data_IF_014207990594
#
_entry.id   IF_014207990594
#
_cell.length_a   1.000
_cell.length_b   1.000
_cell.length_c   1.000
_cell.angle_alpha   90.00
_cell.angle_beta   90.00
_cell.angle_gamma   90.00
#
_symmetry.space_group_name_H-M   'P 1'
#
loop_
_entity.id
_entity.type
_entity.pdbx_description
1 polymer ?
#
# COMPACT_ATOMS: atom_id res chain seq x y z
N UNK A 1 24.79 1.77 16.14
CA UNK A 1 23.77 0.76 15.94
C UNK A 1 22.76 0.74 15.07
N UNK A 2 22.66 -0.85 14.27
CA UNK A 2 21.73 -0.39 12.72
C UNK A 2 20.42 -0.18 13.27
N UNK A 3 19.16 0.29 12.60
CA UNK A 3 17.82 0.28 12.86
C UNK A 3 17.52 -1.14 13.20
N UNK A 4 16.33 -1.49 14.63
CA UNK A 4 16.05 -2.99 14.52
C UNK A 4 15.19 -2.85 13.24
N UNK A 5 14.37 -2.12 12.50
CA UNK A 5 13.69 -2.26 11.10
C UNK A 5 14.33 -2.85 10.02
N UNK A 6 16.05 -2.77 10.37
CA UNK A 6 16.93 -3.40 8.95
C UNK A 6 16.64 -4.74 9.51
N UNK A 7 17.14 -5.10 10.82
CA UNK A 7 17.33 -6.29 11.39
C UNK A 7 16.45 -6.96 11.33
N UNK A 8 14.97 -6.88 11.55
CA UNK A 8 13.74 -7.16 11.29
C UNK A 8 13.59 -7.44 9.88
N UNK A 9 13.48 -6.17 8.98
CA UNK A 9 13.39 -6.76 7.64
C UNK A 9 14.42 -8.12 6.71
N UNK A 10 16.03 -8.06 7.60
CA UNK A 10 16.69 -9.04 7.04
C UNK A 10 15.81 -10.30 7.52
N UNK A 11 15.60 -10.35 9.24
CA UNK A 11 15.03 -11.70 9.50
C UNK A 11 13.88 -12.15 8.21
N UNK A 12 12.91 -11.53 8.00
CA UNK A 12 12.00 -12.22 7.11
C UNK A 12 12.23 -12.19 5.51
N UNK A 13 13.48 -12.01 5.07
CA UNK A 13 13.49 -12.46 3.88
C UNK A 13 13.59 -14.09 3.28
N UNK A 14 13.54 -14.30 2.49
CA UNK A 14 13.02 -15.38 2.07
C UNK A 14 14.47 -16.16 1.14
N UNK A 15 15.03 -17.17 2.57
CA UNK A 15 16.73 -17.76 2.05
C UNK A 15 16.03 -18.56 1.45
N UNK A 16 17.28 -19.22 -0.12
CA UNK A 16 17.04 -20.40 -0.41
C UNK A 16 18.18 -21.24 0.07
N UNK A 17 16.76 -22.56 0.83
CA UNK A 17 17.24 -23.91 1.31
C UNK A 17 16.23 -24.30 2.38
N UNK A 18 15.40 -23.45 2.84
CA UNK A 18 14.52 -24.34 4.04
C UNK A 18 13.07 -23.84 3.56
N UNK A 19 12.51 -23.89 2.83
CA UNK A 19 11.27 -24.22 2.18
C UNK A 19 10.14 -25.57 3.37
N UNK A 20 10.12 -25.06 4.55
CA UNK A 20 9.13 -26.11 4.88
C UNK A 20 8.11 -26.69 4.19
N UNK A 21 7.40 -27.43 4.26
CA UNK A 21 5.83 -28.22 3.27
C UNK A 21 5.06 -26.88 4.13
N UNK A 22 4.46 -26.54 3.18
CA UNK A 22 3.01 -25.15 3.26
C UNK A 22 1.98 -26.01 4.11
N UNK A 23 2.09 -25.40 5.89
CA UNK A 23 0.97 -25.99 6.55
C UNK A 23 -0.24 -25.44 5.64
N UNK A 24 -0.96 -26.21 4.92
CA UNK A 24 -1.96 -26.08 4.27
C UNK A 24 -2.92 -25.77 5.32
N UNK A 25 -3.75 -24.88 5.49
CA UNK A 25 -5.13 -24.58 6.17
C UNK A 25 -6.23 -24.14 5.82
N UNK A 26 -7.16 -24.53 5.82
CA UNK A 26 -8.43 -24.36 4.64
C UNK A 26 -9.11 -23.26 5.46
N UNK A 27 -8.87 -21.94 5.73
CA UNK A 27 -9.13 -20.54 6.36
C UNK A 27 -10.72 -19.96 5.60
N UNK A 28 -10.28 -20.12 3.87
CA UNK A 28 -12.25 -19.96 3.26
C UNK A 28 -13.14 -20.02 4.12
N UNK A 29 -12.90 -20.82 4.92
CA UNK A 29 -14.38 -21.19 5.76
C UNK A 29 -14.54 -20.76 7.03
N UNK A 30 -13.48 -19.75 7.85
CA UNK A 30 -13.33 -19.28 9.01
C UNK A 30 -14.76 -17.59 8.19
N UNK A 31 -15.92 -17.54 8.97
CA UNK A 31 -16.61 -16.47 8.45
C UNK A 31 -15.75 -15.21 8.93
N UNK A 32 -15.53 -14.22 7.96
CA UNK A 32 -15.42 -12.87 8.63
C UNK A 32 -15.81 -11.46 9.34
N UNK A 33 -16.74 -12.14 9.88
CA UNK A 33 -18.10 -11.76 10.74
C UNK A 33 -17.05 -12.02 12.19
N UNK A 34 -17.01 -10.64 12.45
CA UNK A 34 -16.33 -10.17 13.80
C UNK A 34 -17.47 -9.91 14.83
N UNK A 35 -17.34 -11.10 15.67
CA UNK A 35 -18.68 -11.50 16.36
C UNK A 35 -18.58 -10.71 17.87
N UNK A 36 -17.50 -9.62 17.84
CA UNK A 36 -17.33 -8.43 18.76
C UNK A 36 -18.39 -7.63 18.65
N UNK A 37 -19.20 -7.15 17.50
CA UNK A 37 -20.59 -6.60 16.87
C UNK A 37 -21.65 -7.33 16.98
N UNK A 38 -22.30 -8.25 17.42
CA UNK A 38 -23.38 -9.34 17.07
C UNK A 38 -24.52 -8.19 18.35
N UNK A 39 -25.35 -7.86 17.38
CA UNK A 39 -26.35 -6.68 18.09
C UNK A 39 -26.27 -5.86 17.61
N UNK A 40 -24.95 -5.34 17.51
CA UNK A 40 -24.88 -3.33 16.96
C UNK A 40 -26.05 -3.45 16.19
N UNK A 41 -26.24 -1.90 15.88
CA UNK A 41 -26.99 -1.43 14.39
C UNK A 41 -26.36 -1.30 13.73
N UNK A 42 -26.31 -1.73 12.38
CA UNK A 42 -26.31 -1.84 11.02
C UNK A 42 -27.16 -0.50 10.09
N UNK A 43 -26.26 -0.15 9.34
CA UNK A 43 -26.85 0.25 8.18
C UNK A 43 -26.30 0.06 6.96
N UNK A 44 -26.96 -0.02 5.59
CA UNK A 44 -26.90 -0.31 4.07
C UNK A 44 -25.61 0.51 3.86
N UNK A 45 -25.32 0.05 3.11
CA UNK A 45 -24.37 1.67 2.27
C UNK A 45 -25.27 1.34 0.69
N UNK A 46 -24.64 2.72 0.39
CA UNK A 46 -25.07 2.98 -0.97
C UNK A 46 -23.55 2.98 -1.88
N UNK A 47 -23.95 2.39 -2.35
CA UNK A 47 -22.27 1.89 -3.40
C UNK A 47 -22.07 3.13 -3.85
N UNK A 48 -22.63 4.65 -3.91
CA UNK A 48 -22.29 5.81 -4.66
C UNK A 48 -21.67 6.64 -3.38
N UNK A 49 -21.58 5.91 -2.10
CA UNK A 49 -21.05 6.62 -0.66
C UNK A 49 -19.85 6.49 0.25
N UNK A 50 -19.62 5.03 0.51
CA UNK A 50 -18.57 4.90 0.76
C UNK A 50 -17.52 3.77 0.06
N UNK A 51 -16.16 4.30 -0.83
CA UNK A 51 -15.28 4.14 -1.30
C UNK A 51 -14.89 2.83 -0.49
N UNK A 52 -14.83 1.94 -0.71
CA UNK A 52 -14.16 0.65 -0.53
C UNK A 52 -14.66 -0.85 -1.10
N UNK A 53 -13.62 -0.15 -2.50
CA UNK A 53 -13.56 -1.29 -3.66
C UNK A 53 -12.78 -2.45 -2.57
N UNK A 54 -12.75 -3.63 -2.91
CA UNK A 54 -12.42 -4.81 -1.85
C UNK A 54 -10.99 -4.97 -2.46
N UNK A 55 -9.56 -4.36 -1.65
CA UNK A 55 -8.43 -4.44 -2.12
C UNK A 55 -7.69 -5.48 -2.19
N UNK A 56 -6.79 -5.64 -3.28
CA UNK A 56 -5.90 -6.67 -3.14
C UNK A 56 -5.21 -7.27 -1.70
N UNK A 57 -5.42 -8.24 -1.16
CA UNK A 57 -4.86 -9.05 0.04
C UNK A 57 -4.01 -9.90 -0.77
N UNK A 58 -3.21 -9.62 0.12
CA UNK A 58 -1.81 -11.00 -0.17
C UNK A 58 -2.63 -12.24 0.08
N UNK A 59 -2.88 -13.21 -1.12
CA UNK A 59 -3.21 -14.87 -0.73
C UNK A 59 -4.76 -14.20 -0.45
N UNK A 60 -5.68 -13.60 -1.00
CA UNK A 60 -6.94 -13.47 -0.45
C UNK A 60 -7.14 -13.23 0.67
N UNK A 61 -6.03 -12.99 2.10
CA UNK A 61 -6.39 -13.28 3.60
C UNK A 61 -7.24 -11.92 3.98
N UNK A 62 -7.79 -11.35 3.50
CA UNK A 62 -8.37 -10.12 4.26
C UNK A 62 -7.83 -9.28 5.30
N UNK A 63 -6.56 -9.14 5.08
CA UNK A 63 -5.97 -8.83 6.68
C UNK A 63 -6.17 -7.70 7.10
N UNK A 64 -6.98 -6.80 6.37
CA UNK A 64 -7.84 -5.64 6.75
C UNK A 64 -8.72 -5.31 7.24
N UNK A 65 -8.73 -4.42 8.83
CA UNK A 65 -9.83 -4.21 9.09
C UNK A 65 -10.36 -2.68 8.80
N UNK A 66 -11.72 -2.22 8.74
CA UNK A 66 -11.35 -0.84 8.45
C UNK A 66 -12.84 -0.06 9.17
N UNK A 67 -12.63 1.43 9.60
CA UNK A 67 -13.26 1.45 10.77
C UNK A 67 -13.58 2.81 10.06
N UNK A 68 -14.43 3.51 10.14
CA UNK A 68 -14.90 4.59 10.18
C UNK A 68 -15.80 5.91 10.96
N UNK A 69 -15.10 6.87 10.70
CA UNK A 69 -16.54 8.30 12.00
C UNK A 69 -16.83 8.56 10.54
N UNK A 70 -18.17 9.31 10.70
CA UNK A 70 -19.12 9.39 9.90
C UNK A 70 -19.78 10.89 10.11
N UNK A 71 -19.94 11.61 9.24
CA UNK A 71 -20.14 13.27 9.84
C UNK A 71 -21.03 13.44 8.82
N UNK A 72 -22.40 13.63 9.17
CA UNK A 72 -23.01 14.33 8.49
C UNK A 72 -23.40 13.47 6.68
N UNK A 73 -23.97 12.75 7.15
CA UNK A 73 -24.04 11.65 6.02
C UNK A 73 -25.42 11.33 6.26
N UNK A 74 -26.00 10.14 5.46
CA UNK A 74 -27.22 9.21 5.59
C UNK A 74 -27.55 8.35 6.80
N UNK A 75 -25.77 7.97 7.15
CA UNK A 75 -26.06 7.40 8.67
C UNK A 75 -25.95 8.58 9.41
N UNK A 76 -26.36 7.92 10.81
CA UNK A 76 -26.07 9.19 12.18
C UNK A 76 -24.76 9.44 12.39
N UNK A 77 -23.94 10.55 13.08
CA UNK A 77 -22.79 10.80 13.44
C UNK A 77 -22.43 9.92 14.42
N UNK A 78 -21.02 9.12 14.08
CA UNK A 78 -20.73 7.95 14.88
C UNK A 78 -19.34 7.59 14.28
N UNK A 79 -18.85 6.15 15.23
CA UNK A 79 -18.32 5.58 14.60
C UNK A 79 -18.42 3.84 14.33
N UNK A 80 -18.17 3.55 13.24
CA UNK A 80 -18.44 2.56 12.43
C UNK A 80 -17.60 1.55 12.14
N UNK A 81 -17.99 0.11 12.37
CA UNK A 81 -17.20 -1.08 11.96
C UNK A 81 -17.19 -1.39 10.38
N UNK A 82 -16.55 -1.78 9.24
CA UNK A 82 -17.00 -1.77 7.70
C UNK A 82 -17.36 -3.15 7.81
N UNK A 83 -18.54 -4.27 7.76
CA UNK A 83 -18.67 -5.57 7.66
C UNK A 83 -18.09 -5.54 6.34
N UNK A 84 -17.04 -6.17 5.60
CA UNK A 84 -17.26 -6.92 4.34
C UNK A 84 -17.80 -7.77 3.64
N UNK A 85 -18.21 -8.39 4.86
CA UNK A 85 -19.40 -9.46 4.37
C UNK A 85 -20.68 -9.50 4.15
N UNK A 86 -21.73 -8.36 4.67
CA UNK A 86 -22.74 -7.97 4.63
C UNK A 86 -22.70 -6.70 3.82
N UNK A 87 -21.40 -5.91 3.35
CA UNK A 87 -21.25 -4.41 2.95
C UNK A 87 -21.97 -3.69 4.05
N UNK A 88 -21.98 -3.55 4.97
CA UNK A 88 -23.02 -3.04 5.75
C UNK A 88 -21.83 -1.76 6.79
N UNK A 89 -22.31 -0.83 7.00
CA UNK A 89 -21.50 0.08 8.71
C UNK A 89 -22.49 -0.62 9.92
N UNK A 90 -21.22 -1.24 10.40
CA UNK A 90 -22.06 -1.89 12.11
C UNK A 90 -22.05 -0.41 13.12
N UNK A 91 -22.50 0.38 14.08
CA UNK A 91 -22.38 0.90 14.23
C UNK A 91 -21.90 0.43 15.55
N UNK A 92 -20.50 1.41 16.01
CA UNK A 92 -19.84 0.69 17.46
C UNK A 92 -19.38 1.78 18.24
N UNK A 93 -19.84 3.27 18.01
CA UNK A 93 -19.27 4.40 18.64
C UNK A 93 -20.51 5.41 18.25
N UNK A 94 -20.74 6.77 19.47
CA UNK A 94 -21.11 7.57 19.13
C UNK A 94 -19.73 9.11 19.12
N UNK A 95 -20.37 9.65 19.76
CA UNK A 95 -19.57 11.13 19.85
C UNK A 95 -18.31 11.24 21.19
N UNK A 96 -18.48 10.34 21.98
CA UNK A 96 -17.24 10.26 22.76
C UNK A 96 -16.12 9.73 22.15
N UNK A 97 -16.77 8.98 21.67
CA UNK A 97 -15.50 7.93 20.89
C UNK A 97 -15.06 8.96 19.63
N UNK A 98 -15.65 9.74 18.96
CA UNK A 98 -15.52 10.02 18.01
C UNK A 98 -14.21 11.57 18.19
N UNK A 99 -14.50 12.27 19.58
CA UNK A 99 -13.83 12.60 19.94
C UNK A 99 -12.23 12.16 20.49
N UNK A 100 -12.42 10.65 21.34
CA UNK A 100 -11.24 10.34 21.61
C UNK A 100 -10.41 9.81 19.86
N UNK A 101 -11.06 9.75 19.55
CA UNK A 101 -10.18 9.16 17.93
C UNK A 101 -9.56 10.45 17.33
N UNK A 102 -10.38 11.56 17.47
CA UNK A 102 -9.79 13.00 17.20
C UNK A 102 -8.46 13.26 18.05
N UNK A 103 -8.47 13.11 19.06
CA UNK A 103 -7.67 13.42 19.89
C UNK A 103 -6.02 12.45 19.94
N UNK A 104 -6.13 11.73 19.11
CA UNK A 104 -5.12 10.96 18.86
C UNK A 104 -3.93 11.84 17.38
N UNK A 105 -4.84 11.76 16.77
CA UNK A 105 -3.79 13.07 15.65
C UNK A 105 -3.12 14.32 16.32
N UNK A 106 -2.19 14.47 15.66
CA UNK A 106 -1.87 15.76 15.98
C UNK A 106 -2.25 16.69 14.99
N UNK A 107 -3.12 17.20 13.89
CA UNK A 107 -3.97 17.93 13.42
C UNK A 107 -5.92 17.71 13.54
N UNK A 108 -5.57 17.38 15.36
CA UNK A 108 -7.38 17.46 15.77
C UNK A 108 -7.95 18.19 15.26
N UNK A 109 -8.26 19.47 14.82
CA UNK A 109 -8.96 20.55 14.43
C UNK A 109 -9.32 19.73 12.88
N UNK A 110 -8.46 19.81 11.96
CA UNK A 110 -8.69 19.00 11.04
C UNK A 110 -9.57 18.01 10.79
N UNK A 111 -9.08 17.12 11.64
CA UNK A 111 -9.78 15.77 11.50
C UNK A 111 -11.10 15.57 12.05
N UNK A 112 -11.49 16.74 12.94
CA UNK A 112 -12.38 16.56 13.69
C UNK A 112 -13.74 17.02 12.28
N UNK A 113 -12.92 17.96 11.17
CA UNK A 113 -13.56 18.68 10.30
C UNK A 113 -14.16 17.79 8.56
N UNK A 114 -13.55 16.51 9.06
CA UNK A 114 -13.55 15.42 7.70
C UNK A 114 -14.95 14.83 7.94
N UNK A 115 -15.49 14.89 6.71
CA UNK A 115 -17.18 14.27 6.66
C UNK A 115 -16.68 13.07 6.96
N UNK A 116 -15.67 12.41 6.53
CA UNK A 116 -15.19 10.64 6.64
C UNK A 116 -14.07 10.65 7.14
N UNK A 117 -13.62 9.74 8.16
CA UNK A 117 -12.19 9.75 8.46
C UNK A 117 -11.95 8.14 8.91
N UNK A 118 -11.55 7.29 7.34
CA UNK A 118 -11.00 5.75 7.23
C UNK A 118 -10.36 5.31 8.11
N UNK A 119 -9.99 4.33 9.26
CA UNK A 119 -9.11 4.30 10.00
C UNK A 119 -8.92 2.86 9.70
N UNK A 120 -7.33 1.76 9.42
CA UNK A 120 -6.78 1.05 8.80
C UNK A 120 -6.17 0.30 9.42
N UNK A 121 -6.69 -1.09 10.15
CA UNK A 121 -6.31 -2.07 10.82
C UNK A 121 -5.52 -2.82 10.54
N UNK A 122 -4.23 -3.77 10.84
CA UNK A 122 -3.85 -5.12 10.38
C UNK A 122 -3.73 -6.07 11.10
N UNK A 123 -5.13 -6.94 10.69
CA UNK A 123 -5.63 -8.15 11.58
C UNK A 123 -4.55 -9.09 11.22
N UNK A 124 -3.54 -9.35 12.15
CA UNK A 124 -1.75 -9.94 12.26
C UNK A 124 -2.48 -11.38 12.47
N UNK A 125 -3.52 -12.30 13.01
CA UNK A 125 -3.71 -13.22 13.28
C UNK A 125 -4.87 -14.26 11.74
N UNK A 126 -4.45 -13.46 10.82
CA UNK A 126 -5.41 -13.87 9.10
C UNK A 126 -4.07 -13.83 8.36
N UNK A 127 -2.76 -13.18 8.68
CA UNK A 127 -1.60 -13.70 7.82
C UNK A 127 -0.15 -13.85 8.43
N UNK A 128 -0.14 -14.51 9.89
CA UNK A 128 1.04 -14.76 10.69
C UNK A 128 0.70 -16.10 10.00
N UNK A 129 -0.16 -16.90 10.02
CA UNK A 129 0.12 -18.44 9.75
C UNK A 129 0.73 -18.80 8.56
N UNK A 130 0.13 -18.22 7.49
CA UNK A 130 0.83 -18.30 6.20
C UNK A 130 2.62 -17.50 5.92
N UNK A 131 2.53 -16.14 6.51
CA UNK A 131 3.81 -14.87 6.03
C UNK A 131 4.63 -15.51 7.38
N UNK A 132 3.89 -16.09 8.69
CA UNK A 132 5.02 -16.27 9.28
C UNK A 132 5.33 -14.92 10.15
N UNK A 133 6.91 -14.25 10.29
CA UNK A 133 7.27 -12.95 10.91
C UNK A 133 7.01 -12.09 9.61
N UNK A 134 7.18 -12.47 8.29
CA UNK A 134 6.92 -11.66 7.42
C UNK A 134 4.96 -11.04 7.20
N UNK A 135 4.41 -11.61 7.78
CA UNK A 135 2.90 -11.51 7.93
C UNK A 135 2.99 -9.83 8.30
N UNK A 136 3.66 -9.03 8.97
CA UNK A 136 3.85 -7.71 9.32
C UNK A 136 3.75 -6.70 8.50
N UNK A 137 4.92 -6.94 7.12
CA UNK A 137 5.16 -6.16 6.03
C UNK A 137 3.99 -6.20 5.17
N UNK A 138 3.52 -7.46 4.83
CA UNK A 138 2.42 -7.95 3.97
C UNK A 138 1.07 -7.35 4.60
N UNK A 139 0.68 -7.40 5.80
CA UNK A 139 -0.35 -6.66 6.35
C UNK A 139 -0.31 -5.09 6.03
N UNK A 140 1.01 -4.74 6.09
CA UNK A 140 1.23 -3.16 5.97
C UNK A 140 1.21 -2.99 4.88
N UNK A 141 1.51 -3.94 3.43
CA UNK A 141 1.28 -3.34 2.15
C UNK A 141 -0.29 -4.17 1.99
N UNK A 142 -0.84 -4.46 2.21
CA UNK A 142 -2.53 -4.54 2.20
C UNK A 142 -3.04 -3.60 2.64
N UNK A 143 -2.64 -3.08 4.00
CA UNK A 143 -3.25 -1.59 4.69
C UNK A 143 -3.30 -0.30 3.21
N UNK A 144 -1.82 -0.54 2.70
CA UNK A 144 -2.00 0.93 1.77
C UNK A 144 -2.41 0.74 0.29
N UNK A 145 -2.45 -0.69 -0.02
CA UNK A 145 -3.56 -1.35 -1.10
C UNK A 145 -4.81 -0.89 -0.82
N UNK A 146 -5.41 -0.96 0.43
CA UNK A 146 -6.79 -0.31 1.28
C UNK A 146 -6.77 1.03 0.65
N UNK A 147 -6.03 1.51 1.10
CA UNK A 147 -6.07 3.10 1.49
C UNK A 147 -5.59 3.89 -0.41
N UNK A 148 -5.02 3.20 -1.28
CA UNK A 148 -5.12 3.60 -2.39
C UNK A 148 -6.54 3.47 -3.38
N UNK A 149 -7.25 2.24 -2.71
CA UNK A 149 -8.85 1.93 -3.42
C UNK A 149 -9.12 3.45 -2.93
N UNK A 150 -9.80 3.54 -2.19
CA UNK A 150 -10.45 4.46 -1.01
C UNK A 150 -10.14 6.24 -1.54
N UNK A 151 -8.87 6.02 -1.71
CA UNK A 151 -8.00 7.68 -2.26
C UNK A 151 -8.60 7.68 -3.94
N UNK A 152 -7.70 6.79 -4.78
CA UNK A 152 -8.37 7.15 -5.92
C UNK A 152 -10.07 7.21 -6.29
N UNK A 153 -10.82 6.44 -5.48
CA UNK A 153 -12.23 6.45 -5.85
C UNK A 153 -12.97 7.34 -5.33
N UNK A 154 -12.75 8.06 -3.90
CA UNK A 154 -12.50 9.18 -3.55
C UNK A 154 -12.63 10.53 -4.17
N UNK A 155 -11.09 10.35 -5.34
CA UNK A 155 -10.85 11.54 -6.01
C UNK A 155 -11.44 11.51 -7.72
N UNK A 156 -12.20 10.23 -7.77
CA UNK A 156 -13.13 9.98 -9.31
C UNK A 156 -14.43 10.37 -8.79
N UNK A 157 -15.00 10.98 -7.55
CA UNK A 157 -15.98 11.69 -6.81
C UNK A 157 -15.98 13.21 -6.79
N UNK A 158 -14.26 13.70 -7.32
CA UNK A 158 -14.22 14.95 -7.02
C UNK A 158 -14.01 15.23 -5.80
N UNK A 159 -13.67 14.31 -4.27
CA UNK A 159 -13.77 14.48 -2.85
C UNK A 159 -12.11 14.65 -2.72
N UNK A 160 -12.10 15.67 -1.64
CA UNK A 160 -10.41 16.01 -1.45
C UNK A 160 -9.88 15.09 -0.23
N UNK A 161 -8.92 14.10 -0.62
CA UNK A 161 -8.51 13.02 0.22
C UNK A 161 -7.21 13.51 0.76
N UNK A 162 -7.20 13.15 2.39
CA UNK A 162 -5.71 13.81 2.79
C UNK A 162 -5.42 12.09 3.52
N UNK A 163 -4.30 11.67 3.13
CA UNK A 163 -3.57 10.21 3.91
C UNK A 163 -2.96 10.49 4.93
N UNK A 164 -3.71 9.86 6.25
CA UNK A 164 -2.70 10.30 7.41
C UNK A 164 -2.23 9.52 8.72
N UNK A 165 -0.90 9.33 8.80
CA UNK A 165 -0.41 8.54 9.05
C UNK A 165 0.42 8.19 10.40
N UNK A 166 0.58 9.55 10.77
CA UNK A 166 0.47 10.31 12.25
C UNK A 166 -0.34 10.11 13.32
N UNK A 167 -0.46 9.57 14.07
CA UNK A 167 -0.99 9.49 15.62
C UNK A 167 -0.80 8.74 16.61
N UNK A 168 -0.89 8.97 17.49
CA UNK A 168 -0.87 7.96 19.20
C UNK A 168 -1.46 6.41 18.76
N UNK A 169 -0.77 5.27 18.58
CA UNK A 169 -0.82 3.96 18.11
C UNK A 169 -1.77 3.69 19.35
N UNK A 170 -1.44 3.73 20.67
CA UNK A 170 -1.74 2.75 21.31
C UNK A 170 -2.89 3.53 21.88
N UNK A 171 -3.19 4.95 21.74
CA UNK A 171 -4.97 5.20 22.44
C UNK A 171 -5.31 5.23 21.37
N UNK A 172 -5.32 4.89 19.96
CA UNK A 172 -6.29 4.51 18.75
C UNK A 172 -6.76 3.34 18.82
N UNK A 173 -5.52 2.63 19.24
CA UNK A 173 -5.94 1.00 19.64
C UNK A 173 -6.85 1.21 20.74
N UNK A 174 -6.82 1.72 21.62
CA UNK A 174 -8.18 1.85 22.60
C UNK A 174 -9.03 2.35 22.30
N UNK A 175 -8.99 3.48 21.72
CA UNK A 175 -10.11 4.37 21.38
C UNK A 175 -11.12 3.64 20.71
N UNK A 176 -10.49 2.66 19.73
CA UNK A 176 -11.29 1.43 18.75
C UNK A 176 -11.78 0.22 19.31
N UNK A 177 -11.15 0.06 21.19
CA UNK A 177 -11.12 -1.34 21.34
C UNK A 177 -10.39 -2.70 20.71
N UNK A 178 -9.41 -2.14 19.85
CA UNK A 178 -8.55 -3.03 19.66
C UNK A 178 -8.23 -4.59 19.71
N UNK A 179 -8.08 -5.48 19.69
CA UNK A 179 -7.85 -6.84 20.36
C UNK A 179 -6.44 -6.74 20.00
N UNK A 180 -5.30 -7.72 20.69
CA UNK A 180 -4.24 -7.31 20.77
C UNK A 180 -3.28 -7.85 19.05
N UNK A 181 -3.83 -8.16 18.61
CA UNK A 181 -3.71 -8.94 17.14
C UNK A 181 -3.82 -8.06 16.33
N UNK A 182 -4.72 -6.58 17.16
CA UNK A 182 -5.15 -6.02 15.66
C UNK A 182 -5.01 -4.12 15.84
N UNK A 183 -4.17 -3.97 14.37
CA UNK A 183 -2.64 -3.64 14.92
C UNK A 183 -3.33 -1.93 14.20
N UNK A 184 -3.43 -0.48 14.65
CA UNK A 184 -3.78 0.50 14.24
C UNK A 184 -2.97 1.00 12.96
N UNK A 185 -2.96 1.31 11.59
CA UNK A 185 -1.78 1.36 10.17
C UNK A 185 -1.96 2.60 9.80
N UNK A 186 -3.14 3.24 9.43
CA UNK A 186 -2.95 4.32 8.31
C UNK A 186 -4.36 4.89 9.00
N UNK A 187 -4.77 6.47 8.32
CA UNK A 187 -6.05 6.62 7.96
C UNK A 187 -5.79 7.60 6.80
N UNK A 188 -7.40 7.89 6.38
CA UNK A 188 -7.69 8.65 5.40
C UNK A 188 -8.67 9.15 5.64
N UNK A 189 -8.52 10.61 5.71
CA UNK A 189 -9.36 11.93 5.86
C UNK A 189 -10.23 12.43 4.21
N UNK A 190 -11.66 12.18 4.74
CA UNK A 190 -12.46 12.44 3.13
C UNK A 190 -13.13 13.41 3.64
N UNK A 191 -12.79 14.68 2.67
CA UNK A 191 -13.69 16.11 2.12
C UNK A 191 -14.32 16.30 1.01
N UNK A 192 -15.55 16.72 1.22
CA UNK A 192 -16.67 17.17 0.00
C UNK A 192 -15.35 18.12 -0.91
N UNK A 193 -15.88 18.44 -1.76
CA UNK A 193 -15.21 18.75 -3.20
C UNK A 193 -14.97 20.48 -3.02
N UNK A 194 -16.06 21.44 -2.51
CA UNK A 194 -16.10 22.35 -1.87
C UNK A 194 -15.69 22.71 -0.38
N UNK A 195 -15.03 21.89 -0.23
CA UNK A 195 -14.05 22.01 1.07
C UNK A 195 -13.23 23.21 1.29
N UNK A 196 -13.49 24.39 2.10
CA UNK A 196 -12.27 25.11 2.09
C UNK A 196 -11.19 24.57 2.97
N UNK A 197 -12.28 24.41 3.76
CA UNK A 197 -10.67 24.01 4.86
C UNK A 197 -10.13 22.66 3.93
N UNK A 198 -10.35 22.09 3.52
CA UNK A 198 -9.61 20.71 2.55
C UNK A 198 -8.98 21.63 1.61
N UNK A 199 -9.77 22.69 1.24
CA UNK A 199 -8.54 23.45 0.03
C UNK A 199 -7.22 24.15 0.63
N UNK A 200 -7.75 25.10 2.08
CA UNK A 200 -6.27 25.62 2.67
C UNK A 200 -4.87 25.00 3.21
N UNK A 201 -5.40 23.35 3.43
CA UNK A 201 -4.78 22.61 4.11
C UNK A 201 -4.11 21.83 3.14
N UNK A 202 -4.13 22.30 1.65
CA UNK A 202 -3.12 21.52 0.59
C UNK A 202 -2.08 22.25 0.95
N UNK A 203 -2.50 24.02 0.73
CA UNK A 203 -1.27 24.67 0.87
C UNK A 203 0.27 24.52 2.12
N UNK A 204 -0.75 24.12 2.99
CA UNK A 204 -0.22 24.50 4.28
C UNK A 204 0.60 22.61 4.34
N UNK A 205 0.53 21.85 3.16
CA UNK A 205 0.81 20.55 2.85
C UNK A 205 0.46 19.48 3.65
N UNK A 206 -0.68 19.63 4.22
CA UNK A 206 -1.36 18.09 5.31
C UNK A 206 -1.47 16.69 4.41
N UNK A 207 -1.38 16.26 5.11
CA UNK A 207 -1.26 14.61 4.08
C UNK A 207 0.14 14.74 3.61
N UNK A 208 1.23 15.12 3.66
CA UNK A 208 2.25 15.18 2.91
C UNK A 208 3.19 14.69 3.86
N UNK A 209 3.47 15.47 5.16
CA UNK A 209 3.79 14.71 6.27
C UNK A 209 4.17 13.80 6.71
N UNK A 210 5.41 13.29 6.97
CA UNK A 210 5.90 11.84 7.50
C UNK A 210 6.27 12.51 8.95
N UNK A 211 5.78 11.44 10.66
CA UNK A 211 5.37 12.15 11.39
C UNK A 211 6.80 10.86 11.88
N UNK A 212 8.05 11.23 12.18
CA UNK A 212 8.81 10.47 13.03
C UNK A 212 8.87 10.46 14.55
N UNK A 213 8.98 9.32 14.88
CA UNK A 213 9.27 8.53 16.20
C UNK A 213 10.78 8.78 16.89
N UNK A 214 11.47 9.18 15.74
CA UNK A 214 13.36 8.97 15.45
C UNK A 214 13.77 9.51 17.20
N UNK A 215 13.43 10.55 18.00
CA UNK A 215 13.47 10.91 18.91
C UNK A 215 12.84 10.61 20.11
N UNK A 216 11.84 9.33 19.80
CA UNK A 216 11.02 8.25 20.94
C UNK A 216 12.02 7.60 21.57
N UNK A 217 12.97 7.15 22.57
CA UNK A 217 13.44 5.88 22.98
C UNK A 217 12.85 4.98 23.35
N UNK A 218 12.88 3.87 22.71
CA UNK A 218 12.06 2.46 22.50
C UNK A 218 12.40 2.00 24.19
N UNK A 219 11.29 2.48 25.14
CA UNK A 219 11.64 1.68 26.24
C UNK A 219 12.05 -0.07 26.23
N UNK A 220 12.50 -0.63 26.75
CA UNK A 220 12.74 -1.95 26.87
C UNK A 220 11.39 -3.17 27.43
N UNK A 221 10.31 -2.99 26.57
CA UNK A 221 9.23 -3.60 27.35
C UNK A 221 9.37 -5.13 27.76
N UNK A 222 8.17 -5.80 28.11
CA UNK A 222 8.05 -6.96 28.69
C UNK A 222 8.89 -7.93 27.33
N UNK A 223 9.19 -9.07 27.48
CA UNK A 223 9.63 -9.83 26.31
C UNK A 223 8.64 -9.90 25.28
N UNK A 224 8.45 -9.27 23.69
CA UNK A 224 8.01 -9.74 23.00
C UNK A 224 7.75 -11.05 22.39
N UNK A 225 7.10 -11.74 22.08
CA UNK A 225 7.16 -13.23 21.65
C UNK A 225 7.06 -13.27 20.00
N UNK A 226 7.31 -12.48 19.30
CA UNK A 226 7.23 -12.55 18.21
C UNK A 226 8.26 -11.13 17.72
N UNK A 227 9.29 -11.28 16.37
CA UNK A 227 9.95 -9.93 15.65
C UNK A 227 8.89 -9.08 15.44
N UNK A 228 7.80 -9.17 14.81
CA UNK A 228 7.04 -8.39 14.61
C UNK A 228 6.34 -7.66 15.66
N UNK A 229 5.86 -8.37 16.56
CA UNK A 229 5.52 -7.51 17.51
C UNK A 229 6.71 -6.19 18.09
N UNK A 230 7.85 -6.92 18.71
CA UNK A 230 8.75 -5.84 18.38
C UNK A 230 8.59 -4.52 17.56
N UNK A 231 9.29 -5.06 16.22
CA UNK A 231 9.18 -4.50 15.23
C UNK A 231 8.36 -2.88 15.28
N UNK A 232 6.43 -3.74 15.44
CA UNK A 232 5.76 -2.65 15.53
C UNK A 232 5.89 -2.33 16.54
N UNK A 233 6.11 -2.47 18.08
CA UNK A 233 6.25 -1.49 18.85
C UNK A 233 7.30 0.18 18.79
N UNK A 234 8.82 -0.62 18.08
CA UNK A 234 9.42 0.03 17.91
C UNK A 234 9.08 1.02 16.55
N UNK A 235 7.51 1.31 15.97
CA UNK A 235 7.17 1.85 14.67
C UNK A 235 5.93 2.90 15.66
N UNK A 236 5.48 2.44 16.46
CA UNK A 236 4.49 3.31 17.36
C UNK A 236 4.98 4.62 17.63
N UNK A 237 4.24 5.27 17.76
CA UNK A 237 4.16 7.22 18.27
C UNK A 237 3.29 6.77 19.56
N UNK A 238 4.28 7.60 21.03
CA UNK A 238 3.38 7.47 22.23
C UNK A 238 3.28 8.91 22.40
N UNK A 239 4.02 9.60 21.89
CA UNK A 239 4.03 11.17 22.07
C UNK A 239 4.06 12.24 20.99
N UNK A 240 3.02 12.76 20.62
CA UNK A 240 3.04 13.32 19.30
C UNK A 240 4.39 15.18 19.41
N UNK A 241 4.36 15.35 20.57
CA UNK A 241 4.77 16.33 20.93
C UNK A 241 6.65 15.98 20.80
N UNK A 242 6.89 14.85 20.82
CA UNK A 242 8.65 14.49 20.10
C UNK A 242 8.18 14.13 18.91
N UNK A 243 7.57 14.16 18.52
CA UNK A 243 7.64 13.65 16.91
C UNK A 243 8.23 14.87 15.71
N UNK A 244 9.38 14.80 14.90
CA UNK A 244 9.61 15.37 13.87
C UNK A 244 8.31 15.51 12.50
N UNK A 245 8.08 16.46 12.04
CA UNK A 245 6.96 16.37 10.71
C UNK A 245 8.61 16.68 9.80
N UNK A 246 8.35 15.48 8.90
CA UNK A 246 9.62 15.54 7.82
C UNK A 246 8.90 15.42 6.52
N UNK A 247 8.98 16.40 5.58
CA UNK A 247 8.28 16.37 3.95
C UNK A 247 9.47 16.47 3.31
N UNK A 248 10.14 15.49 2.67
CA UNK A 248 11.02 15.73 1.32
C UNK A 248 10.65 15.88 -0.15
N UNK A 249 11.40 17.13 -0.53
CA UNK A 249 10.69 16.80 -2.35
C UNK A 249 11.97 16.68 -2.98
N UNK A 250 12.53 15.88 -2.99
CA UNK A 250 14.77 15.98 -3.38
C UNK A 250 14.46 14.84 -4.43
N UNK A 251 14.11 14.94 -5.40
CA UNK A 251 14.81 14.23 -6.70
C UNK A 251 16.21 14.21 -6.69
N UNK A 252 17.13 13.29 -6.83
CA UNK A 252 18.42 13.93 -7.38
C UNK A 252 18.44 13.35 -8.59
N UNK A 253 19.40 14.33 -9.38
CA UNK A 253 19.85 13.93 -10.82
C UNK A 253 20.05 12.50 -10.94
N UNK A 254 19.32 11.65 -11.45
CA UNK A 254 19.84 10.49 -11.75
C UNK A 254 20.84 10.49 -13.19
N UNK A 255 22.08 9.71 -13.16
CA UNK A 255 22.89 9.26 -14.02
C UNK A 255 22.16 8.08 -14.92
N UNK A 256 22.72 7.76 -16.27
CA UNK A 256 22.10 6.82 -16.99
C UNK A 256 21.80 7.78 -18.62
N UNK A 257 21.01 6.93 -19.34
CA UNK A 257 20.39 7.29 -20.48
C UNK A 257 19.09 7.38 -20.15
N UNK A 258 18.58 8.71 -20.66
CA UNK A 258 16.83 9.07 -20.65
C UNK A 258 16.30 7.93 -21.68
N UNK A 259 15.13 7.78 -21.55
CA UNK A 259 14.04 7.21 -22.09
C UNK A 259 12.28 7.88 -21.63
N UNK A 260 12.00 9.06 -22.25
CA UNK A 260 11.11 9.26 -22.06
C UNK A 260 9.90 8.61 -22.50
N UNK A 261 8.80 8.43 -21.14
CA UNK A 261 7.41 7.86 -21.46
C UNK A 261 6.56 8.54 -22.51
N UNK A 262 6.09 7.78 -23.20
CA UNK A 262 5.08 8.25 -23.93
C UNK A 262 3.73 9.04 -23.35
N UNK A 263 3.27 9.89 -23.47
CA UNK A 263 1.85 10.44 -23.27
C UNK A 263 0.60 9.04 -23.02
N UNK A 264 0.17 9.07 -21.45
CA UNK A 264 -0.87 8.36 -21.37
C UNK A 264 -1.63 8.13 -22.08
N UNK A 265 -1.85 7.01 -22.96
CA UNK A 265 -2.98 6.55 -23.72
C UNK A 265 -4.44 7.02 -23.82
N UNK A 266 -4.29 7.20 -22.52
CA UNK A 266 -5.92 7.84 -22.22
C UNK A 266 -5.08 8.68 -21.15
N UNK A 267 -6.37 10.18 -21.07
CA UNK A 267 -6.44 11.05 -20.39
C UNK A 267 -6.29 10.64 -18.91
N UNK A 268 -6.00 11.61 -18.04
CA UNK A 268 -6.12 11.16 -16.44
C UNK A 268 -8.03 11.29 -16.29
N UNK A 269 -8.93 11.65 -17.01
CA UNK A 269 -10.28 11.75 -16.48
C UNK A 269 -11.32 10.50 -16.89
N UNK A 270 -9.67 9.78 -17.77
CA UNK A 270 -10.77 8.86 -18.73
C UNK A 270 -10.43 7.50 -17.20
N UNK A 271 -8.97 7.81 -16.89
CA UNK A 271 -8.84 7.02 -15.63
C UNK A 271 -9.87 6.80 -13.88
N UNK A 272 -10.05 8.39 -14.07
CA UNK A 272 -10.82 8.30 -12.92
C UNK A 272 -12.49 8.13 -13.17
N UNK A 273 -12.83 8.21 -14.43
CA UNK A 273 -14.25 7.88 -15.28
C UNK A 273 -14.35 6.39 -15.03
N UNK A 274 -13.46 5.59 -15.09
CA UNK A 274 -13.32 3.91 -15.38
C UNK A 274 -13.15 3.44 -14.00
N UNK A 275 -12.29 3.44 -13.26
CA UNK A 275 -12.17 3.55 -12.21
C UNK A 275 -13.04 2.77 -11.46
N UNK A 276 -14.57 4.07 -11.52
CA UNK A 276 -16.02 3.92 -10.96
C UNK A 276 -16.48 2.82 -10.74
N UNK A 277 -16.50 2.44 -12.35
CA UNK A 277 -17.15 1.08 -13.02
C UNK A 277 -16.22 -0.11 -13.25
N UNK A 278 -15.10 -0.25 -11.82
CA UNK A 278 -14.25 -1.22 -12.03
C UNK A 278 -14.67 -1.98 -11.04
N UNK A 279 -15.88 -3.28 -11.04
CA UNK A 279 -16.51 -4.22 -10.12
C UNK A 279 -15.15 -4.71 -9.64
N UNK A 280 -15.12 -5.19 -8.44
CA UNK A 280 -14.66 -5.97 -7.08
C UNK A 280 -13.90 -7.37 -8.45
N UNK A 281 -12.97 -7.79 -8.61
CA UNK A 281 -13.00 -9.03 -9.17
C UNK A 281 -12.05 -10.23 -8.57
N UNK A 282 -12.47 -11.23 -8.50
CA UNK A 282 -11.74 -12.25 -7.62
C UNK A 282 -10.13 -12.22 -8.45
N UNK A 283 -9.07 -11.75 -7.91
CA UNK A 283 -7.76 -11.88 -7.79
C UNK A 283 -7.61 -13.68 -8.08
N UNK A 284 -7.02 -13.90 -8.75
CA UNK A 284 -6.48 -14.80 -9.43
C UNK A 284 -5.03 -15.08 -10.02
N UNK A 285 -4.04 -15.61 -9.12
CA UNK A 285 -2.95 -15.65 -10.22
C UNK A 285 -2.84 -16.43 -10.67
N UNK A 286 -3.15 -15.55 -12.65
CA UNK A 286 -3.02 -16.28 -13.49
C UNK A 286 -1.76 -16.57 -14.34
N UNK A 287 -1.20 -17.17 -14.91
CA UNK A 287 0.17 -16.78 -15.31
C UNK A 287 0.08 -16.21 -16.61
N UNK A 288 0.96 -15.36 -17.03
CA UNK A 288 1.16 -14.87 -18.27
C UNK A 288 1.46 -15.26 -19.68
N UNK A 289 0.41 -14.60 -20.61
CA UNK A 289 1.06 -15.34 -22.13
C UNK A 289 1.81 -14.38 -22.88
N UNK A 290 2.56 -15.19 -23.40
CA UNK A 290 4.11 -14.74 -24.21
C UNK A 290 3.30 -13.62 -25.45
N UNK A 291 3.52 -12.71 -24.77
CA UNK A 291 3.72 -11.13 -25.70
C UNK A 291 3.80 -9.77 -25.21
N UNK A 292 4.12 -9.24 -26.65
CA UNK A 292 4.81 -7.62 -26.51
C UNK A 292 4.00 -6.78 -25.94
N UNK A 293 4.61 -6.01 -25.14
CA UNK A 293 3.53 -4.59 -24.73
C UNK A 293 3.99 -3.77 -25.53
N UNK A 294 2.28 -3.36 -25.74
CA UNK A 294 2.44 -1.97 -26.43
C UNK A 294 3.31 -0.59 -25.54
N UNK A 295 3.86 0.76 -26.21
CA UNK A 295 4.48 1.47 -25.51
C UNK A 295 3.79 2.22 -24.99
N UNK A 296 2.38 2.43 -25.59
CA UNK A 296 1.49 3.28 -24.83
C UNK A 296 0.75 2.88 -23.93
N UNK A 297 0.57 1.28 -23.89
CA UNK A 297 -0.25 0.78 -22.42
C UNK A 297 0.81 0.43 -21.73
N UNK A 298 2.23 0.17 -21.30
CA UNK A 298 3.25 0.80 -20.97
C UNK A 298 3.51 1.78 -19.76
N UNK A 299 3.66 2.77 -20.95
CA UNK A 299 3.76 4.45 -20.55
C UNK A 299 2.78 4.75 -19.80
N UNK A 300 1.05 4.43 -20.01
CA UNK A 300 -0.22 4.74 -19.35
C UNK A 300 0.18 4.12 -17.87
N UNK A 301 0.61 3.13 -17.86
CA UNK A 301 0.63 2.35 -16.52
C UNK A 301 1.45 3.24 -15.43
N UNK A 302 2.33 3.33 -16.11
CA UNK A 302 3.67 4.02 -15.13
C UNK A 302 3.49 5.78 -14.74
N UNK A 303 2.47 6.32 -15.83
CA UNK A 303 2.20 7.65 -16.12
C UNK A 303 1.02 7.82 -14.76
N UNK A 304 -0.04 6.94 -14.87
CA UNK A 304 -1.16 6.70 -13.75
C UNK A 304 -0.92 6.27 -12.54
N UNK A 305 0.32 5.88 -11.74
CA UNK A 305 0.87 6.16 -10.95
C UNK A 305 0.67 7.19 -10.57
N UNK A 306 0.70 8.77 -10.68
CA UNK A 306 0.59 10.10 -10.08
C UNK A 306 -1.08 10.37 -10.15
N UNK A 307 -1.74 9.42 -10.88
CA UNK A 307 -2.69 9.68 -10.42
C UNK A 307 -3.42 10.04 -8.94
N UNK A 308 -2.68 9.20 -8.47
CA UNK A 308 -2.71 9.21 -6.97
C UNK A 308 -1.43 10.26 -6.23
N UNK A 309 -1.47 10.27 -4.85
CA UNK A 309 -0.44 10.99 -4.23
C UNK A 309 0.81 9.43 -3.99
N UNK A 310 1.64 9.41 -4.92
CA UNK A 310 2.94 8.60 -5.14
C UNK A 310 3.31 8.18 -3.56
N UNK A 311 3.29 9.41 -2.73
CA UNK A 311 3.96 9.39 -1.54
C UNK A 311 2.97 9.85 -0.27
N UNK A 312 1.94 8.84 -0.46
CA UNK A 312 0.42 9.26 0.61
C UNK A 312 0.81 8.75 1.62
N UNK A 313 1.85 8.35 2.10
CA UNK A 313 2.47 7.98 3.81
C UNK A 313 3.45 8.65 3.94
N UNK A 314 4.56 9.66 3.10
CA UNK A 314 5.47 10.68 4.17
C UNK A 314 6.60 10.72 2.61
N UNK A 315 7.66 11.05 3.72
CA UNK A 315 8.46 11.87 2.18
C UNK A 315 9.32 10.96 1.12
N UNK A 316 8.62 10.21 0.62
CA UNK A 316 9.22 9.76 -1.01
C UNK A 316 10.35 9.43 -0.78
N UNK A 317 10.40 7.98 0.24
CA UNK A 317 11.62 6.82 0.13
C UNK A 317 12.07 6.15 -0.13
N UNK A 318 10.73 5.74 -1.27
CA UNK A 318 10.92 4.61 -1.77
C UNK A 318 11.47 4.77 -3.68
N UNK A 319 12.57 4.17 -3.97
CA UNK A 319 12.55 4.13 -5.13
C UNK A 319 11.88 3.40 -6.36
N UNK A 320 11.60 3.57 -7.29
CA UNK A 320 10.69 2.54 -8.34
C UNK A 320 11.81 2.46 -8.99
N UNK A 321 12.44 0.98 -9.65
CA UNK A 321 12.75 0.47 -10.54
C UNK A 321 12.01 -0.26 -11.20
N UNK A 322 12.06 -0.23 -12.70
CA UNK A 322 11.41 -0.72 -13.89
C UNK A 322 12.65 -1.93 -14.90
N UNK A 323 12.27 -3.22 -14.52
CA UNK A 323 12.80 -3.96 -14.95
C UNK A 323 11.95 -4.40 -16.55
N UNK A 324 12.70 -4.13 -17.62
CA UNK A 324 11.85 -4.25 -19.49
C UNK A 324 12.08 -5.27 -19.42
N UNK A 325 11.65 -6.39 -20.05
CA UNK A 325 11.64 -7.64 -21.00
C UNK A 325 11.31 -7.71 -22.60
N UNK A 326 9.70 -7.30 -22.46
CA UNK A 326 9.13 -7.59 -23.43
C UNK A 326 8.16 -6.68 -23.71
N UNK A 327 8.85 -4.95 -23.85
CA UNK A 327 7.81 -4.14 -24.27
C UNK A 327 8.51 -3.01 -25.60
N UNK A 328 7.12 -3.10 -26.61
CA UNK A 328 7.76 -2.63 -27.74
C UNK A 328 8.75 -1.04 -27.94
N UNK A 329 9.61 -1.16 -28.90
CA UNK A 329 10.88 0.55 -28.80
C UNK A 329 11.15 0.69 -27.26
N UNK A 330 11.70 -0.12 -26.15
CA UNK A 330 12.07 -0.22 -25.55
C UNK A 330 12.80 -1.19 -25.13
N UNK A 331 14.31 -0.73 -24.47
CA UNK A 331 15.35 -2.05 -24.63
C UNK A 331 15.01 -2.21 -23.32
N UNK A 332 15.34 -3.87 -23.82
CA UNK A 332 15.23 -4.80 -22.61
C UNK A 332 16.21 -4.33 -20.85
N UNK A 333 16.32 -4.26 -20.00
CA UNK A 333 17.13 -3.41 -19.23
C UNK A 333 16.68 -3.65 -17.91
N UNK A 334 17.09 -3.04 -16.68
CA UNK A 334 16.49 -2.10 -15.32
C UNK A 334 16.54 -0.73 -15.37
N UNK A 335 16.15 -0.07 -15.03
CA UNK A 335 15.52 1.30 -15.44
C UNK A 335 15.30 1.48 -13.73
N UNK A 336 15.74 3.23 -14.03
CA UNK A 336 14.83 3.96 -12.87
C UNK A 336 13.96 4.40 -13.24
N UNK A 337 12.76 4.59 -12.25
CA UNK A 337 11.72 5.27 -12.98
C UNK A 337 11.67 6.56 -12.43
N UNK A 338 11.40 7.85 -12.73
CA UNK A 338 11.29 9.38 -12.13
C UNK A 338 9.72 9.59 -12.92
N UNK A 339 8.92 10.08 -11.39
CA UNK A 339 7.62 10.21 -12.03
C UNK A 339 7.41 11.17 -12.56
N UNK A 340 8.40 12.56 -11.65
CA UNK A 340 8.17 13.93 -12.19
C UNK A 340 8.57 14.57 -13.62
N UNK A 341 9.37 13.36 -13.59
CA UNK A 341 9.91 13.28 -15.29
C UNK A 341 9.65 12.49 -16.37
N UNK A 342 8.39 11.79 -15.73
CA UNK A 342 7.63 11.12 -16.82
C UNK A 342 9.14 9.95 -17.56
N UNK A 343 10.16 9.86 -16.88
CA UNK A 343 11.00 9.12 -17.24
C UNK A 343 11.56 8.36 -17.09
N UNK A 344 12.11 7.16 -17.74
CA UNK A 344 13.00 5.56 -17.21
C UNK A 344 14.57 6.08 -17.53
N UNK A 345 15.78 5.75 -16.07
CA UNK A 345 16.88 6.17 -16.42
C UNK A 345 17.72 4.31 -16.68
N UNK A 346 18.28 4.30 -17.91
CA UNK A 346 18.51 3.27 -17.73
C UNK A 346 19.87 2.78 -16.84
N UNK A 347 19.61 1.76 -15.89
CA UNK A 347 20.78 1.62 -15.09
C UNK A 347 21.68 -0.03 -15.04
N UNK A 348 20.87 -0.71 -16.07
CA UNK A 348 22.05 -1.60 -16.43
C UNK A 348 20.94 -2.45 -17.94
N UNK A 349 21.45 -2.96 -18.66
CA UNK A 349 21.63 -3.66 -20.15
C UNK A 349 21.20 -4.75 -20.23
N UNK A 350 20.03 -5.49 -20.99
CA UNK A 350 20.41 -6.87 -21.25
C UNK A 350 19.74 -7.71 -20.07
N UNK A 351 18.02 -7.00 -19.44
CA UNK A 351 17.54 -7.73 -18.78
C UNK A 351 16.88 -9.27 -19.23
N UNK A 352 17.09 -10.42 -18.46
CA UNK A 352 17.43 -11.48 -18.79
C UNK A 352 16.12 -12.19 -17.99
N UNK A 353 14.76 -12.66 -18.48
CA UNK A 353 13.62 -12.85 -17.59
C UNK A 353 14.14 -14.35 -17.49
N UNK A 354 14.86 -15.25 -17.73
CA UNK A 354 15.08 -16.46 -17.48
C UNK A 354 15.64 -16.74 -16.39
N UNK A 355 16.80 -15.71 -16.04
CA UNK A 355 17.48 -15.62 -15.16
C UNK A 355 16.53 -14.71 -13.85
N UNK A 356 15.64 -13.43 -14.43
CA UNK A 356 14.91 -12.73 -13.31
C UNK A 356 13.75 -14.21 -12.83
N UNK A 357 12.86 -14.79 -13.59
CA UNK A 357 12.16 -15.63 -13.35
C UNK A 357 12.72 -16.73 -12.02
N UNK A 358 13.87 -16.95 -11.82
CA UNK A 358 14.35 -17.96 -11.08
C UNK A 358 14.56 -17.55 -9.44
N UNK A 359 14.38 -15.91 -9.53
CA UNK A 359 14.30 -15.36 -8.18
C UNK A 359 12.94 -15.47 -7.51
N UNK A 360 11.67 -16.41 -8.11
CA UNK A 360 10.64 -16.42 -7.68
C UNK A 360 10.55 -18.21 -6.99
N UNK A 361 9.29 -17.88 -6.57
CA UNK A 361 9.26 -19.53 -6.05
C UNK A 361 8.99 -20.54 -7.30
N UNK A 362 7.99 -19.96 -8.04
CA UNK A 362 7.36 -20.27 -9.28
C UNK A 362 7.95 -19.85 -10.41
N UNK A 363 8.89 -20.08 -11.19
CA UNK A 363 9.66 -19.20 -12.05
C UNK A 363 8.45 -19.52 -13.44
N UNK A 364 8.20 -20.91 -13.64
CA UNK A 364 7.12 -20.61 -14.80
C UNK A 364 6.08 -19.90 -14.72
N UNK A 365 5.53 -19.67 -14.04
CA UNK A 365 4.52 -18.88 -14.07
C UNK A 365 4.56 -17.09 -13.71
N UNK A 366 5.99 -16.40 -14.00
CA UNK A 366 6.45 -15.39 -14.06
C UNK A 366 7.26 -15.44 -15.44
N UNK A 367 7.47 -16.58 -15.79
CA UNK A 367 8.54 -16.20 -17.20
C UNK A 367 8.30 -15.44 -18.45
N UNK A 368 6.94 -14.95 -18.45
CA UNK A 368 6.24 -14.36 -19.25
C UNK A 368 5.92 -13.30 -19.40
N UNK A 369 6.32 -12.29 -18.15
CA UNK A 369 6.13 -10.71 -17.48
C UNK A 369 6.45 -10.37 -18.71
N UNK A 370 6.43 -9.03 -19.33
CA UNK A 370 6.45 -7.82 -20.04
C UNK A 370 7.27 -7.02 -19.37
N UNK A 371 7.20 -6.71 -18.64
CA UNK A 371 7.86 -5.93 -17.45
C UNK A 371 7.79 -6.03 -15.84
N UNK A 372 8.74 -5.82 -14.73
CA UNK A 372 8.30 -6.01 -13.40
C UNK A 372 8.78 -4.17 -13.04
N UNK A 373 8.22 -4.12 -11.96
CA UNK A 373 8.33 -2.81 -10.97
C UNK A 373 9.14 -3.65 -9.56
N UNK A 374 9.78 -2.59 -9.41
CA UNK A 374 10.37 -3.63 -8.08
C UNK A 374 10.96 -1.65 -6.81
N UNK A 375 10.23 -2.28 -6.04
CA UNK A 375 10.21 -1.05 -5.02
C UNK A 375 10.98 -1.22 -3.74
N UNK A 376 11.79 -0.16 -3.91
CA UNK A 376 13.28 -0.48 -3.15
C UNK A 376 13.51 0.87 -2.06
N UNK A 377 14.39 0.79 -0.95
CA UNK A 377 14.88 1.43 -0.15
C UNK A 377 15.74 1.62 0.54
N UNK A 378 16.64 2.26 0.77
CA UNK A 378 17.69 2.66 1.56
C UNK A 378 17.07 2.34 2.99
N UNK A 379 16.84 1.34 4.07
CA UNK A 379 16.54 1.71 5.05
C UNK A 379 17.43 2.09 6.12
N UNK A 380 18.62 2.11 6.02
CA UNK A 380 19.50 2.57 7.28
C UNK A 380 18.84 4.22 6.91
N UNK A 381 19.07 5.18 5.44
CA UNK A 381 18.65 6.28 5.38
C UNK A 381 17.48 6.61 5.67
N UNK A 382 16.46 5.95 5.23
CA UNK A 382 14.79 5.80 5.83
C UNK A 382 14.42 6.12 7.13
N UNK A 383 15.13 5.11 8.04
CA UNK A 383 14.84 4.95 9.60
C UNK A 383 16.22 6.41 10.81
N UNK A 384 16.71 6.41 9.59
CA UNK A 384 17.85 7.97 9.78
C UNK A 384 17.37 8.87 9.86
N UNK A 385 16.03 9.32 8.91
CA UNK A 385 15.58 10.53 9.00
C UNK A 385 13.85 9.97 9.82
N UNK A 386 13.34 8.53 9.45
CA UNK A 386 12.07 8.73 10.25
C UNK A 386 12.25 8.09 11.46
N UNK A 387 13.04 7.41 11.95
CA UNK A 387 13.14 6.46 12.83
C UNK A 387 12.53 4.83 12.49
N UNK A 388 12.34 4.21 13.67
CA UNK A 388 11.71 3.09 13.06
C UNK A 388 10.58 3.06 12.35
N UNK A 389 9.56 4.18 12.23
CA UNK A 389 8.24 4.40 11.79
C UNK A 389 8.31 4.04 10.24
N UNK A 390 10.10 4.71 9.91
CA UNK A 390 9.93 4.09 8.36
C UNK A 390 9.58 3.23 7.56
N UNK A 391 9.97 2.18 8.38
CA UNK A 391 9.41 0.68 7.20
C UNK A 391 7.76 0.61 7.44
N UNK A 392 7.29 1.18 8.50
CA UNK A 392 5.80 0.83 8.17
C UNK A 392 5.34 2.21 6.83
N UNK A 393 5.77 3.63 6.80
CA UNK A 393 5.84 4.43 5.48
C UNK A 393 6.29 3.79 4.26
N UNK A 394 6.98 3.29 4.14
CA UNK A 394 7.35 2.12 3.29
C UNK A 394 6.93 1.20 2.38
N UNK A 395 6.14 0.23 3.48
CA UNK A 395 5.13 -0.68 3.25
C UNK A 395 4.12 0.14 2.96
N UNK A 396 3.56 1.01 3.56
CA UNK A 396 1.63 1.49 2.99
C UNK A 396 2.48 2.11 2.24
N UNK A 397 3.03 2.68 1.66
CA UNK A 397 3.35 3.36 0.35
C UNK A 397 3.70 1.78 -0.83
N UNK A 398 3.97 1.12 -0.68
CA UNK A 398 4.71 0.28 -1.12
C UNK A 398 3.28 -0.21 -2.18
N UNK A 399 2.69 -1.21 -0.90
CA UNK A 399 1.22 -1.46 -1.10
C UNK A 399 0.34 -0.29 -1.92
N UNK A 400 0.13 0.93 -1.65
CA UNK A 400 -0.14 1.94 -2.34
C UNK A 400 0.08 2.28 -4.26
N UNK A 401 1.11 1.76 -4.05
CA UNK A 401 1.44 1.83 -5.47
C UNK A 401 1.22 0.55 -6.47
N UNK A 402 1.36 -0.62 -5.63
CA UNK A 402 0.84 -1.52 -6.06
C UNK A 402 -0.23 -1.42 -6.70
N UNK A 403 -1.41 -1.24 -6.27
CA UNK A 403 -2.78 -1.70 -6.34
C UNK A 403 -3.33 -0.09 -7.24
N UNK A 404 -2.16 0.73 -7.06
CA UNK A 404 -2.48 2.03 -8.13
C UNK A 404 -1.83 1.26 -10.14
N UNK A 405 -0.87 0.33 -9.83
CA UNK A 405 -0.71 -0.40 -10.86
C UNK A 405 -1.46 -1.17 -11.11
N UNK A 406 -2.00 -2.00 -10.28
CA UNK A 406 -3.00 -2.75 -10.84
C UNK A 406 -4.65 -2.16 -11.58
N UNK A 407 -4.70 -1.46 -10.68
CA UNK A 407 -6.15 -0.96 -11.14
C UNK A 407 -5.62 -0.22 -12.88
N UNK A 408 -4.23 0.60 -13.20
CA UNK A 408 -4.19 1.11 -14.08
C UNK A 408 -3.90 -0.37 -15.31
N UNK A 409 -3.72 -1.22 -14.66
CA UNK A 409 -3.37 -2.34 -16.00
C UNK A 409 -4.87 -3.20 -16.07
N UNK A 410 -5.42 -3.13 -14.83
CA UNK A 410 -7.32 -3.64 -15.34
C UNK A 410 -7.52 -3.29 -16.05
N UNK A 411 -7.79 -1.43 -16.13
CA UNK A 411 -8.09 -0.55 -16.80
C UNK A 411 -7.46 -0.33 -18.57
N UNK A 412 -6.68 -0.73 -18.60
CA UNK A 412 -5.94 -1.22 -19.77
C UNK A 412 -5.77 -3.11 -20.30
N UNK A 413 -7.06 -3.67 -19.95
CA UNK A 413 -6.86 -4.81 -20.03
C UNK A 413 -5.49 -5.69 -19.49
N UNK A 414 -4.75 -5.53 -19.01
CA UNK A 414 -3.51 -6.24 -18.29
C UNK A 414 -3.61 -6.60 -17.17
N UNK A 415 -2.55 -7.72 -16.47
CA UNK A 415 -2.44 -8.60 -15.65
C UNK A 415 -1.38 -8.14 -15.10
N UNK A 416 -1.09 -7.84 -13.74
CA UNK A 416 -0.23 -7.20 -12.65
C UNK A 416 -0.69 -7.99 -11.60
N UNK A 417 0.69 -8.74 -10.92
CA UNK A 417 0.67 -9.82 -10.01
C UNK A 417 1.91 -9.45 -8.84
N UNK A 418 1.22 -9.10 -7.91
CA UNK A 418 2.40 -8.83 -6.79
C UNK A 418 2.59 -10.06 -6.28
N UNK A 419 4.30 -10.01 -6.30
CA UNK A 419 4.96 -11.04 -5.79
C UNK A 419 5.56 -11.60 -4.40
N UNK A 420 5.13 -12.37 -3.39
CA UNK A 420 5.23 -12.53 -2.37
C UNK A 420 6.70 -12.97 -1.58
N UNK A 421 6.67 -14.46 -2.52
CA UNK A 421 7.79 -15.12 -1.74
C UNK A 421 8.81 -15.04 -3.18
N UNK A 422 9.83 -14.32 -2.82
CA UNK A 422 11.13 -13.48 -3.71
C UNK A 422 12.39 -13.89 -2.71
N UNK A 423 13.58 -14.03 -3.42
CA UNK A 423 14.86 -14.14 -3.25
C UNK A 423 15.23 -12.79 -3.77
N UNK A 424 14.93 -12.38 -2.61
CA UNK A 424 15.28 -10.31 -2.73
C UNK A 424 16.90 -9.95 -3.04
N UNK A 425 18.00 -11.02 -2.61
CA UNK A 425 19.02 -10.74 -3.32
C UNK A 425 19.75 -11.23 -4.53
N UNK A 426 18.96 -11.93 -4.93
CA UNK A 426 18.87 -12.86 -6.16
C UNK A 426 18.46 -11.22 -6.83
N UNK A 427 17.24 -11.24 -6.88
CA UNK A 427 16.40 -10.42 -7.34
C UNK A 427 17.17 -9.02 -7.72
N UNK A 428 18.19 -8.32 -6.34
CA UNK A 428 18.53 -7.27 -6.44
C UNK A 428 19.75 -7.74 -7.44
N UNK A 429 20.55 -8.93 -7.58
CA UNK A 429 21.84 -9.13 -7.90
C UNK A 429 21.76 -9.03 -9.38
N UNK A 430 20.57 -9.63 -10.00
CA UNK A 430 19.82 -9.83 -11.16
C UNK A 430 19.44 -8.75 -11.79
N UNK A 431 18.79 -7.71 -11.00
CA UNK A 431 18.24 -6.20 -11.51
C UNK A 431 19.05 -5.04 -11.77
N UNK A 432 20.56 -5.38 -10.98
CA UNK A 432 21.54 -4.41 -10.89
C UNK A 432 20.89 -3.25 -9.69
N UNK A 433 20.21 -4.11 -8.80
CA UNK A 433 20.10 -2.96 -7.63
C UNK A 433 21.27 -2.55 -7.16
N UNK A 434 21.31 -1.25 -6.03
CA UNK A 434 22.70 -1.14 -5.23
C UNK A 434 22.41 -2.33 -4.22
N UNK A 435 23.60 -2.29 -3.20
CA UNK A 435 23.42 -3.04 -2.25
C UNK A 435 22.63 -2.78 -0.90
N UNK A 436 22.50 -1.12 -0.73
CA UNK A 436 22.94 -0.13 0.11
C UNK A 436 20.78 -0.12 0.10
N UNK A 437 20.44 -1.19 -0.69
CA UNK A 437 18.78 -0.62 -1.15
C UNK A 437 18.32 -2.24 -0.59
N UNK A 438 17.58 -1.99 -0.23
CA UNK A 438 16.11 -3.21 0.30
C UNK A 438 15.15 -3.37 -0.96
N UNK A 439 14.59 -4.35 -1.00
CA UNK A 439 13.50 -4.65 -1.55
C UNK A 439 12.53 -4.80 -1.46
N UNK A 440 11.39 -3.80 -1.06
CA UNK A 440 10.20 -3.36 -0.12
C UNK A 440 9.22 -4.24 -0.82
N UNK A 441 8.82 -4.59 -2.29
CA UNK A 441 8.22 -4.86 -3.45
C UNK A 441 8.22 -5.25 -4.78
N UNK A 442 7.67 -6.21 -5.09
CA UNK A 442 7.77 -6.34 -6.34
C UNK A 442 6.61 -6.72 -7.34
N UNK A 443 6.35 -6.32 -8.00
CA UNK A 443 5.15 -6.58 -9.10
C UNK A 443 5.07 -6.78 -10.34
N UNK A 444 5.42 -8.01 -11.23
CA UNK A 444 5.03 -8.30 -12.36
C UNK A 444 4.15 -8.00 -13.54
N UNK A 445 4.32 -7.64 -14.51
CA UNK A 445 3.11 -7.40 -15.28
C UNK A 445 3.15 -7.98 -17.04
N UNK A 446 2.00 -8.54 -16.96
CA UNK A 446 2.12 -8.57 -18.50
C UNK A 446 0.67 -9.26 -19.21
N UNK A 447 0.75 -10.11 -20.57
CA UNK A 447 -0.93 -9.95 -21.24
C UNK A 447 -1.65 -11.37 -20.61
N UNK A 448 -2.47 -11.31 -20.71
CA UNK A 448 -3.26 -12.78 -20.30
C UNK A 448 -4.66 -12.91 -21.31
N UNK A 449 -4.70 -13.48 -22.48
CA UNK A 449 -5.11 -13.22 -23.59
C UNK A 449 -6.90 -13.70 -23.42
N UNK A 450 -6.84 -14.26 -22.13
CA UNK A 450 -7.88 -15.23 -21.87
C UNK A 450 -8.94 -13.73 -21.26
N UNK A 451 -8.37 -13.31 -20.50
CA UNK A 451 -9.56 -11.50 -19.88
C UNK A 451 -9.60 -11.10 -20.81
N UNK A 452 -9.21 -10.72 -22.33
CA UNK A 452 -9.93 -10.25 -23.55
C UNK A 452 -11.13 -10.58 -24.00
N UNK A 453 -11.09 -12.29 -23.72
CA UNK A 453 -12.15 -12.83 -24.52
C UNK A 453 -13.64 -12.92 -23.95
N UNK A 454 -13.33 -12.49 -22.53
CA UNK A 454 -14.85 -12.27 -21.29
C UNK A 454 -15.18 -11.02 -21.60
N UNK A 455 -14.82 -9.75 -21.41
CA UNK A 455 -15.46 -8.24 -21.94
C UNK A 455 -15.58 -8.10 -23.37
N UNK A 456 -15.91 -9.00 -24.27
CA UNK A 456 -16.99 -8.34 -25.19
C UNK A 456 -18.00 -9.00 -24.81
#
# INVERSE_FOLDING_TARGET
MPFYSETYHDSTQYAPRSSGDPVMLHWENMPLLDKRYAGAKRYALSESKCPLHAPAFADGLCSVGVYLVVRGGEVPDGVYFYDQDSRELVNIGGRPMMAAIAAVFPEKNFVEQANILYLYTGLMERSVWRFRESAYRQVQMDVGAACANTILFAKSQGKKVFPLAGFVDDALAVALELGPTELPLAAVALFPENSMVAFNSVDDGMGEFAYSNRSENMEPGPRYPSRFMLQNRGECINDLNRCIKVRRVVTKPLSGEEFPLTPAKYPGDFFFHEIWFLKSPERRAVPFDRATMDIDDFSSMLRWLEAGPINAFGAGLLKIWVVVFDVMFVFSGAYRYVPVRKSIYMQRHDANIKKFAKCFADPEAVQNASFAVILTSNLEESCGILGERAYRYLNLNAGFLQESLDLSGRLLHKNVRTEHFVFQDDLRKVSGIPESEQVISCSLVGKNLRLQSASR
#
